data_IF_861931654229
#
_entry.id   IF_861931654229
#
_cell.length_a   1.000
_cell.length_b   1.000
_cell.length_c   1.000
_cell.angle_alpha   90.00
_cell.angle_beta   90.00
_cell.angle_gamma   90.00
#
_symmetry.space_group_name_H-M   'P 1'
#
loop_
_entity.id
_entity.type
_entity.pdbx_description
1 polymer ?
#
# COMPACT_ATOMS: atom_id res chain seq x y z
N UNK A 1 -2.98 0.18 -13.33
CA UNK A 1 -4.31 -0.18 -13.93
C UNK A 1 -5.05 0.93 -13.59
N UNK A 2 -4.97 1.84 -12.52
CA UNK A 2 -5.57 2.76 -12.52
C UNK A 2 -6.16 3.94 -12.82
N UNK A 3 -5.57 4.50 -14.43
CA UNK A 3 -5.58 5.48 -14.74
C UNK A 3 -6.76 5.73 -15.73
N UNK A 4 -7.41 4.49 -16.14
CA UNK A 4 -7.92 4.26 -17.45
C UNK A 4 -10.20 3.68 -16.91
N UNK A 5 -10.14 4.15 -15.59
CA UNK A 5 -11.35 4.54 -15.34
C UNK A 5 -12.00 5.52 -15.09
N UNK A 6 -10.93 6.71 -14.67
CA UNK A 6 -11.79 7.90 -13.89
C UNK A 6 -11.22 8.95 -15.22
N UNK A 7 -11.44 8.63 -16.54
CA UNK A 7 -11.34 9.42 -17.34
C UNK A 7 -12.57 9.38 -18.58
N UNK A 8 -14.03 9.13 -18.22
CA UNK A 8 -15.16 9.29 -18.67
C UNK A 8 -16.15 11.28 -18.66
N UNK A 9 -15.40 11.57 -19.26
CA UNK A 9 -15.94 13.03 -19.59
C UNK A 9 -14.66 13.86 -21.35
N UNK A 10 -15.03 13.75 -21.92
CA UNK A 10 -14.85 14.68 -23.12
C UNK A 10 -13.60 14.12 -23.80
N UNK A 11 -13.91 13.09 -24.94
CA UNK A 11 -13.86 12.42 -26.18
C UNK A 11 -13.19 13.47 -26.95
N UNK A 12 -11.86 14.68 -27.16
CA UNK A 12 -12.07 15.45 -28.17
C UNK A 12 -10.85 14.76 -28.90
N UNK A 13 -11.02 14.36 -30.14
CA UNK A 13 -10.70 14.02 -31.27
C UNK A 13 -9.49 14.86 -32.03
N UNK A 14 -8.19 14.65 -30.97
CA UNK A 14 -7.46 15.75 -31.80
C UNK A 14 -6.39 14.90 -32.83
N UNK A 15 -6.71 15.91 -33.98
CA UNK A 15 -5.74 15.11 -35.13
C UNK A 15 -4.87 15.82 -34.90
N UNK A 16 -3.71 15.00 -34.79
CA UNK A 16 -1.95 15.42 -34.91
C UNK A 16 -1.89 15.65 -36.43
N UNK A 17 -1.84 16.90 -36.44
CA UNK A 17 -1.08 17.51 -37.59
C UNK A 17 -0.05 17.41 -37.74
N UNK A 18 1.10 16.14 -37.82
CA UNK A 18 2.71 17.02 -37.95
C UNK A 18 3.06 17.97 -38.50
N UNK A 19 3.10 19.09 -38.12
CA UNK A 19 3.70 19.99 -38.99
C UNK A 19 5.47 19.82 -38.48
N UNK A 20 5.61 19.26 -40.05
CA UNK A 20 7.14 18.88 -40.99
C UNK A 20 7.64 20.60 -41.33
N UNK A 21 8.11 21.31 -40.47
CA UNK A 21 8.67 22.36 -41.17
C UNK A 21 9.88 22.14 -42.33
N UNK A 22 9.79 22.08 -43.01
CA UNK A 22 11.23 22.24 -44.04
C UNK A 22 12.41 23.17 -43.84
N UNK A 23 13.21 22.55 -43.74
CA UNK A 23 14.65 23.85 -42.93
C UNK A 23 15.36 23.83 -44.22
N UNK A 24 15.59 25.16 -44.29
CA UNK A 24 16.64 25.94 -45.08
C UNK A 24 18.00 26.15 -44.54
N UNK A 25 18.78 26.07 -44.53
CA UNK A 25 19.94 26.02 -43.89
C UNK A 25 20.36 27.28 -43.37
N UNK A 26 19.61 28.38 -44.02
CA UNK A 26 20.33 29.78 -43.34
C UNK A 26 19.52 30.22 -42.29
N UNK A 27 18.69 29.45 -41.70
CA UNK A 27 17.20 29.62 -40.58
C UNK A 27 17.98 29.08 -39.05
N UNK A 28 18.86 28.79 -39.44
CA UNK A 28 19.70 28.00 -37.98
C UNK A 28 20.37 28.92 -37.22
N UNK A 29 20.76 30.28 -37.85
CA UNK A 29 22.14 30.68 -36.76
C UNK A 29 21.56 31.74 -36.16
N UNK A 30 21.82 32.56 -34.84
CA UNK A 30 21.95 33.17 -34.12
C UNK A 30 21.62 34.84 -34.75
N UNK A 31 20.59 35.51 -34.65
CA UNK A 31 20.36 36.57 -35.21
C UNK A 31 21.28 37.85 -34.32
N UNK A 32 21.47 39.36 -34.58
CA UNK A 32 22.05 39.88 -33.69
C UNK A 32 21.05 40.18 -32.89
N UNK A 33 21.76 40.00 -31.27
CA UNK A 33 20.74 40.01 -29.97
C UNK A 33 20.80 41.50 -29.53
N UNK A 34 19.79 41.92 -29.07
CA UNK A 34 19.74 43.41 -28.65
C UNK A 34 20.23 43.52 -27.11
N UNK A 35 21.22 44.63 -26.75
CA UNK A 35 21.78 44.62 -25.54
C UNK A 35 20.79 44.21 -24.24
N UNK A 36 19.41 44.52 -24.30
CA UNK A 36 18.78 44.02 -22.89
C UNK A 36 18.60 42.76 -23.07
N UNK A 37 18.38 42.06 -24.10
CA UNK A 37 18.95 40.14 -23.81
C UNK A 37 19.91 39.60 -23.76
N UNK A 38 20.98 40.10 -24.18
CA UNK A 38 22.69 39.44 -24.00
C UNK A 38 22.40 38.90 -22.81
N UNK A 39 21.67 39.63 -21.34
CA UNK A 39 22.37 38.66 -20.14
C UNK A 39 21.68 37.54 -20.16
N UNK A 40 20.45 37.60 -20.14
CA UNK A 40 19.51 36.19 -20.86
C UNK A 40 20.37 35.01 -21.05
N UNK A 41 20.64 35.53 -22.70
CA UNK A 41 21.41 34.20 -23.28
C UNK A 41 22.99 33.88 -22.73
N UNK A 42 23.48 34.84 -22.01
CA UNK A 42 24.86 34.54 -20.82
C UNK A 42 24.27 34.11 -19.74
N UNK A 43 23.49 33.83 -19.35
CA UNK A 43 22.41 32.94 -18.17
C UNK A 43 22.59 31.35 -18.78
N UNK A 44 21.54 31.63 -20.06
CA UNK A 44 21.14 30.08 -20.50
C UNK A 44 22.71 29.04 -21.05
N UNK A 45 23.93 30.33 -21.35
CA UNK A 45 24.87 29.43 -21.78
C UNK A 45 25.80 29.22 -20.69
N UNK A 46 25.30 29.67 -19.99
CA UNK A 46 25.95 29.04 -17.81
C UNK A 46 25.12 27.91 -17.95
N UNK A 47 24.02 28.15 -17.85
CA UNK A 47 22.96 27.00 -17.27
C UNK A 47 23.57 25.46 -18.01
N UNK A 48 23.48 25.73 -19.55
CA UNK A 48 23.64 25.04 -20.52
C UNK A 48 25.02 23.95 -20.26
N UNK A 49 26.20 24.65 -20.04
CA UNK A 49 27.38 24.23 -19.82
C UNK A 49 27.46 23.57 -18.08
N UNK A 50 26.37 24.10 -17.07
CA UNK A 50 26.67 23.16 -16.19
C UNK A 50 25.79 21.86 -16.14
N UNK A 51 25.19 21.80 -17.35
CA UNK A 51 24.42 20.38 -17.31
C UNK A 51 25.31 19.14 -17.88
N UNK A 52 26.68 19.69 -18.17
CA UNK A 52 27.78 18.95 -18.81
C UNK A 52 28.37 17.73 -17.49
N UNK A 53 28.12 18.57 -15.90
CA UNK A 53 28.78 17.72 -14.75
C UNK A 53 28.17 16.63 -14.87
N UNK A 54 26.70 16.28 -15.44
CA UNK A 54 26.18 14.94 -15.57
C UNK A 54 26.33 13.65 -16.05
N UNK A 55 27.36 14.23 -17.36
CA UNK A 55 28.02 12.95 -18.38
C UNK A 55 26.51 12.32 -18.97
N UNK A 56 25.82 13.42 -19.60
CA UNK A 56 24.02 12.56 -20.59
C UNK A 56 24.94 12.30 -22.06
N UNK A 57 24.48 11.02 -22.40
CA UNK A 57 24.71 10.54 -23.09
C UNK A 57 23.71 11.21 -24.62
N UNK A 58 24.86 11.49 -25.37
CA UNK A 58 23.73 12.58 -26.72
C UNK A 58 24.24 14.17 -26.38
N UNK A 59 25.05 14.97 -25.13
CA UNK A 59 25.03 16.11 -24.77
C UNK A 59 25.06 17.42 -25.74
N UNK A 60 25.81 16.98 -26.98
CA UNK A 60 25.78 17.81 -27.68
C UNK A 60 24.91 17.85 -28.97
N UNK A 61 24.14 17.04 -28.92
CA UNK A 61 22.75 16.65 -29.56
C UNK A 61 21.52 18.21 -28.28
N UNK A 62 21.77 17.78 -27.14
CA UNK A 62 20.87 18.26 -26.46
C UNK A 62 20.89 19.94 -26.37
N UNK A 63 22.60 20.13 -26.10
CA UNK A 63 23.29 21.84 -26.28
C UNK A 63 22.67 22.37 -27.84
N UNK A 64 22.51 21.55 -28.91
CA UNK A 64 21.97 22.15 -30.16
C UNK A 64 20.37 22.38 -29.87
N UNK A 65 20.05 21.25 -29.21
CA UNK A 65 18.17 21.56 -29.11
C UNK A 65 18.39 23.11 -28.11
N UNK A 66 18.94 22.59 -27.03
CA UNK A 66 19.14 24.28 -25.92
C UNK A 66 19.16 25.63 -27.24
N UNK A 67 20.07 25.39 -28.33
CA UNK A 67 20.49 26.56 -28.52
C UNK A 67 19.77 26.90 -30.26
N UNK A 68 19.04 25.90 -30.43
CA UNK A 68 17.88 26.28 -31.39
C UNK A 68 16.43 26.87 -31.01
N UNK A 69 16.45 26.19 -29.54
CA UNK A 69 15.37 26.78 -28.86
C UNK A 69 15.17 28.44 -29.31
N UNK A 70 16.40 28.67 -27.93
CA UNK A 70 16.99 30.55 -28.47
C UNK A 70 16.89 31.05 -29.59
N UNK A 71 17.34 30.57 -30.96
CA UNK A 71 17.15 30.87 -32.28
C UNK A 71 15.65 30.90 -32.61
N UNK A 72 14.65 30.05 -32.00
CA UNK A 72 13.41 30.42 -32.25
C UNK A 72 12.81 31.30 -31.64
N UNK A 73 12.93 31.71 -30.61
CA UNK A 73 12.76 33.01 -29.85
C UNK A 73 12.92 34.09 -30.29
N UNK A 74 14.29 34.49 -30.76
CA UNK A 74 14.72 35.17 -31.21
C UNK A 74 14.11 35.61 -32.35
N UNK A 75 14.05 34.96 -32.91
CA UNK A 75 13.55 34.79 -34.77
C UNK A 75 11.96 34.98 -34.78
N UNK A 76 11.38 35.28 -33.79
CA UNK A 76 9.51 35.23 -33.42
C UNK A 76 9.48 36.63 -33.47
N UNK A 77 8.87 36.91 -34.48
CA UNK A 77 8.62 38.36 -35.04
C UNK A 77 7.09 38.98 -34.26
N UNK A 78 6.22 37.61 -33.86
CA UNK A 78 4.88 37.75 -33.44
C UNK A 78 5.42 38.32 -31.91
N UNK A 79 6.62 38.08 -31.04
CA UNK A 79 6.88 38.32 -29.79
C UNK A 79 7.29 39.94 -29.56
N UNK A 80 7.02 40.41 -29.02
CA UNK A 80 7.62 41.85 -28.22
C UNK A 80 8.95 41.18 -27.32
N UNK A 81 9.59 42.38 -27.29
CA UNK A 81 10.82 42.43 -26.25
C UNK A 81 10.43 41.32 -25.00
N UNK A 82 9.83 41.66 -23.95
CA UNK A 82 9.20 41.28 -22.98
C UNK A 82 8.88 40.00 -22.94
N UNK A 83 7.98 39.13 -24.20
CA UNK A 83 7.88 37.97 -24.51
C UNK A 83 9.24 36.89 -24.32
N UNK A 84 9.95 37.67 -25.42
CA UNK A 84 11.34 37.34 -25.77
C UNK A 84 12.28 36.74 -24.65
N UNK A 85 12.13 38.20 -23.73
CA UNK A 85 12.94 37.99 -22.09
C UNK A 85 12.16 36.98 -21.19
N UNK A 86 10.76 36.83 -20.99
CA UNK A 86 9.74 36.12 -20.83
C UNK A 86 10.34 34.56 -20.66
N UNK A 87 10.44 34.05 -22.13
CA UNK A 87 10.67 32.55 -22.48
C UNK A 87 11.82 32.23 -22.41
N UNK A 88 13.07 33.38 -22.86
CA UNK A 88 14.60 32.80 -22.41
C UNK A 88 14.46 32.65 -20.96
N UNK A 89 14.45 33.40 -20.11
CA UNK A 89 14.23 33.62 -19.02
C UNK A 89 13.60 31.99 -17.93
N UNK A 90 12.09 31.83 -18.75
CA UNK A 90 11.70 30.70 -18.32
C UNK A 90 12.37 29.11 -18.75
N UNK A 91 13.40 29.63 -19.96
CA UNK A 91 13.95 27.91 -20.45
C UNK A 91 15.26 28.24 -19.10
N UNK A 92 15.70 29.49 -18.71
CA UNK A 92 16.71 29.13 -18.47
C UNK A 92 16.05 28.80 -16.49
N UNK A 93 14.91 28.97 -16.28
CA UNK A 93 14.75 28.71 -14.97
C UNK A 93 14.44 26.91 -15.10
N UNK A 94 13.81 26.53 -16.21
CA UNK A 94 13.76 24.69 -16.62
C UNK A 94 15.19 23.91 -16.39
N UNK A 95 16.02 24.98 -17.25
CA UNK A 95 18.16 24.34 -17.11
C UNK A 95 18.15 24.10 -15.43
N UNK A 96 17.88 25.37 -14.57
CA UNK A 96 18.51 25.28 -13.87
C UNK A 96 17.67 24.74 -12.23
N UNK A 97 16.19 24.40 -12.77
CA UNK A 97 15.73 23.26 -11.93
C UNK A 97 15.85 22.47 -12.06
N UNK A 98 16.15 21.80 -13.08
CA UNK A 98 16.46 20.69 -13.15
C UNK A 98 17.70 19.82 -13.17
N UNK A 99 18.93 20.85 -13.35
CA UNK A 99 19.75 20.97 -12.72
C UNK A 99 19.99 19.88 -11.15
N UNK A 100 19.22 21.43 -10.53
CA UNK A 100 19.09 20.98 -8.87
C UNK A 100 18.30 19.89 -8.48
N UNK A 101 16.99 19.27 -9.89
CA UNK A 101 16.84 18.46 -9.20
C UNK A 101 17.08 17.01 -9.80
N UNK A 102 18.12 17.40 -10.59
CA UNK A 102 19.65 16.09 -11.22
C UNK A 102 19.94 15.60 -9.41
N UNK A 103 21.18 17.01 -9.08
CA UNK A 103 21.73 16.76 -7.97
C UNK A 103 21.52 16.37 -6.65
N UNK A 104 19.75 16.81 -6.25
CA UNK A 104 18.99 16.05 -5.63
C UNK A 104 18.41 14.79 -5.53
N UNK A 105 18.77 13.75 -6.63
CA UNK A 105 18.35 12.92 -6.90
C UNK A 105 16.76 12.36 -7.44
N UNK A 106 16.05 13.99 -7.69
CA UNK A 106 14.34 14.00 -7.22
C UNK A 106 14.09 13.87 -9.44
N UNK A 107 14.97 13.92 -10.11
CA UNK A 107 14.83 13.19 -11.47
C UNK A 107 16.14 12.80 -12.54
N UNK A 108 15.48 11.78 -13.07
CA UNK A 108 16.60 11.09 -14.07
C UNK A 108 17.52 12.01 -14.76
N UNK A 109 18.63 11.78 -14.94
CA UNK A 109 19.41 13.10 -15.57
C UNK A 109 18.97 12.40 -17.33
N UNK A 110 18.12 11.34 -17.47
CA UNK A 110 18.08 10.83 -19.16
C UNK A 110 16.47 11.89 -19.22
N UNK A 111 15.93 12.47 -18.47
CA UNK A 111 14.45 12.88 -18.71
C UNK A 111 14.82 14.37 -19.51
N UNK A 112 16.21 15.06 -19.99
CA UNK A 112 16.76 16.23 -20.06
C UNK A 112 15.82 16.46 -21.41
N UNK A 113 15.91 15.41 -22.79
CA UNK A 113 15.63 15.06 -24.08
C UNK A 113 14.01 15.77 -24.05
N UNK A 114 13.17 14.93 -22.90
CA UNK A 114 11.74 15.08 -22.89
C UNK A 114 11.50 16.47 -22.38
N UNK A 115 12.42 16.97 -21.07
CA UNK A 115 11.70 18.08 -20.97
C UNK A 115 12.27 19.16 -21.51
N UNK A 116 13.14 19.28 -22.50
CA UNK A 116 13.08 20.49 -23.68
C UNK A 116 12.16 20.00 -24.62
N UNK A 117 11.54 19.14 -24.94
CA UNK A 117 10.80 19.07 -25.63
C UNK A 117 9.41 19.58 -25.03
N UNK A 118 8.64 19.14 -24.12
CA UNK A 118 8.12 19.48 -23.05
C UNK A 118 7.82 20.87 -22.94
N UNK A 119 8.75 21.89 -22.79
CA UNK A 119 9.12 23.10 -22.73
C UNK A 119 8.53 23.79 -23.48
N UNK A 120 9.30 23.41 -24.85
CA UNK A 120 8.66 24.07 -25.85
C UNK A 120 7.41 24.21 -26.65
N UNK A 121 6.78 22.76 -26.42
CA UNK A 121 5.00 22.69 -26.28
C UNK A 121 4.49 23.71 -25.81
N UNK A 122 4.50 23.53 -24.63
CA UNK A 122 4.46 24.17 -23.25
C UNK A 122 4.26 26.05 -23.78
N UNK A 123 5.45 26.08 -24.30
CA UNK A 123 5.72 27.64 -24.61
C UNK A 123 4.90 28.16 -25.79
N UNK A 124 4.76 26.78 -26.97
CA UNK A 124 4.18 27.29 -27.88
C UNK A 124 2.56 27.51 -28.10
N UNK A 125 2.03 26.61 -26.80
CA UNK A 125 0.85 26.71 -26.33
C UNK A 125 0.61 28.74 -25.64
N UNK A 126 1.60 28.36 -24.82
CA UNK A 126 1.43 30.19 -24.36
C UNK A 126 1.61 31.36 -25.19
N UNK A 127 2.46 30.48 -25.87
CA UNK A 127 2.55 32.01 -27.30
C UNK A 127 1.16 32.38 -28.33
N UNK A 128 0.21 31.22 -28.02
CA UNK A 128 -0.99 31.53 -28.57
C UNK A 128 -2.08 31.53 -27.40
N UNK A 129 -1.64 31.81 -26.22
CA UNK A 129 -2.48 31.93 -25.37
C UNK A 129 -3.21 30.89 -24.77
N UNK A 130 -2.90 29.83 -25.05
CA UNK A 130 -3.73 28.63 -24.71
C UNK A 130 -3.67 27.82 -22.93
N UNK A 131 -4.27 27.10 -22.56
CA UNK A 131 -3.92 26.40 -21.35
C UNK A 131 -2.89 25.40 -21.76
N UNK A 132 -1.52 25.16 -20.80
CA UNK A 132 -0.80 24.86 -20.94
C UNK A 132 -0.89 22.83 -20.35
N UNK A 133 -1.86 22.90 -20.23
CA UNK A 133 -2.39 21.30 -19.45
C UNK A 133 -2.39 20.35 -20.22
N UNK A 134 -2.89 20.63 -21.12
CA UNK A 134 -2.38 19.10 -22.31
C UNK A 134 -1.19 18.92 -22.06
N UNK A 135 -0.21 19.58 -22.08
CA UNK A 135 1.09 19.20 -22.09
C UNK A 135 1.45 18.44 -21.08
N UNK A 136 0.97 19.18 -19.43
CA UNK A 136 1.25 18.67 -18.49
C UNK A 136 0.87 17.56 -18.23
N UNK A 137 -0.60 17.00 -19.02
CA UNK A 137 -1.42 15.93 -18.49
C UNK A 137 -0.33 14.63 -19.44
N UNK A 138 0.45 14.84 -20.74
CA UNK A 138 0.97 14.30 -21.18
C UNK A 138 2.18 14.30 -20.93
N UNK A 139 3.12 14.46 -19.98
CA UNK A 139 4.22 14.81 -19.57
C UNK A 139 4.71 13.73 -18.23
N UNK A 140 5.32 13.20 -18.28
CA UNK A 140 5.85 12.46 -16.71
C UNK A 140 5.92 13.83 -15.68
N UNK A 141 5.75 12.80 -14.53
CA UNK A 141 5.48 13.89 -13.08
C UNK A 141 6.34 14.48 -13.18
N UNK A 142 7.50 14.43 -13.08
CA UNK A 142 8.84 15.17 -12.82
C UNK A 142 9.11 16.25 -13.56
N UNK A 143 9.13 15.80 -15.19
CA UNK A 143 9.17 16.84 -16.10
C UNK A 143 7.94 18.00 -16.09
N UNK A 144 6.57 18.05 -15.85
CA UNK A 144 5.52 18.93 -15.46
C UNK A 144 5.60 19.32 -14.30
N UNK A 145 6.34 19.10 -12.91
CA UNK A 145 7.11 19.75 -11.78
C UNK A 145 7.92 20.86 -12.01
N UNK A 146 8.57 20.41 -13.21
CA UNK A 146 9.65 21.87 -13.26
C UNK A 146 8.96 22.27 -14.20
N UNK A 147 8.00 22.31 -15.36
CA UNK A 147 7.54 23.01 -15.93
C UNK A 147 6.56 24.16 -15.19
N UNK A 148 5.53 23.63 -14.40
CA UNK A 148 4.78 24.58 -14.06
C UNK A 148 5.62 25.67 -13.08
N UNK A 149 6.63 25.42 -12.72
CA UNK A 149 7.95 26.49 -11.94
C UNK A 149 8.45 27.52 -13.01
N UNK A 150 8.34 26.94 -14.13
CA UNK A 150 9.19 27.98 -15.29
C UNK A 150 8.30 29.34 -15.07
N UNK A 151 9.26 30.69 -15.06
CA UNK A 151 8.71 31.88 -14.96
C UNK A 151 7.50 32.61 -16.21
N UNK A 152 7.90 31.29 -17.30
CA UNK A 152 7.29 31.58 -18.54
C UNK A 152 5.60 30.97 -18.86
N UNK A 153 5.23 30.60 -17.30
CA UNK A 153 4.19 29.97 -17.66
C UNK A 153 3.06 30.14 -16.14
N UNK A 154 3.58 31.56 -15.11
CA UNK A 154 3.10 31.63 -14.20
C UNK A 154 1.64 32.57 -13.78
N UNK A 155 1.48 32.64 -15.43
CA UNK A 155 0.35 34.04 -15.70
C UNK A 155 -0.78 32.45 -16.59
N UNK A 156 -0.21 31.64 -16.93
CA UNK A 156 -1.15 30.67 -17.57
C UNK A 156 -2.23 30.58 -17.31
N UNK A 157 -3.43 30.60 -18.06
CA UNK A 157 -4.86 29.76 -17.36
C UNK A 157 -5.00 28.41 -16.98
N UNK A 158 -3.85 27.81 -17.31
CA UNK A 158 -4.06 26.20 -17.33
C UNK A 158 -3.27 25.81 -16.06
N UNK A 159 -2.55 26.66 -15.34
CA UNK A 159 -1.39 26.74 -14.17
C UNK A 159 -1.82 25.96 -12.86
N UNK A 160 -3.46 26.39 -12.95
CA UNK A 160 -3.93 25.72 -11.14
C UNK A 160 -4.03 24.28 -11.72
N UNK A 161 -5.28 24.15 -12.94
CA UNK A 161 -5.31 22.52 -13.39
C UNK A 161 -4.23 22.04 -13.31
N UNK A 162 -3.02 22.31 -13.66
CA UNK A 162 -1.65 21.57 -14.06
C UNK A 162 -1.03 21.08 -12.45
N UNK A 163 -1.35 22.20 -12.02
CA UNK A 163 -1.16 21.52 -10.11
C UNK A 163 -2.03 21.08 -9.69
N UNK A 164 -3.00 20.65 -10.27
CA UNK A 164 -3.93 19.40 -9.86
C UNK A 164 -3.80 18.30 -10.41
N UNK A 165 -3.61 18.41 -11.68
CA UNK A 165 -3.42 16.96 -12.75
C UNK A 165 -1.48 16.43 -11.95
N UNK A 166 -0.53 16.86 -11.76
CA UNK A 166 0.42 17.00 -10.90
C UNK A 166 0.46 16.18 -9.10
N UNK A 167 -0.37 17.02 -8.60
CA UNK A 167 -0.43 16.27 -7.30
C UNK A 167 -1.37 14.89 -7.51
N UNK A 168 -2.76 15.06 -8.10
CA UNK A 168 -3.32 13.36 -8.77
C UNK A 168 -2.06 12.33 -9.23
N UNK A 169 -0.97 13.17 -10.00
CA UNK A 169 -0.15 11.87 -10.65
C UNK A 169 1.01 11.48 -9.22
N UNK A 170 1.08 12.30 -8.17
CA UNK A 170 1.98 12.13 -6.66
C UNK A 170 1.15 11.46 -6.26
N UNK A 171 -0.13 11.14 -5.99
CA UNK A 171 -1.16 10.00 -5.53
C UNK A 171 -0.81 8.80 -6.01
N UNK A 172 -0.55 9.02 -7.27
CA UNK A 172 -0.51 7.71 -8.27
C UNK A 172 0.65 6.72 -8.15
N UNK A 173 1.60 7.46 -8.18
CA UNK A 173 2.94 7.29 -8.20
C UNK A 173 3.57 6.70 -6.60
N UNK A 174 2.60 7.33 -5.41
CA UNK A 174 3.15 7.22 -4.07
C UNK A 174 1.73 7.17 -3.40
N UNK A 175 1.16 6.19 -3.58
CA UNK A 175 -0.52 5.66 -2.84
C UNK A 175 -0.36 6.09 -1.27
N UNK A 176 0.98 5.52 -0.41
CA UNK A 176 1.13 6.03 0.93
C UNK A 176 1.22 6.88 1.43
N UNK A 177 1.02 8.36 0.39
CA UNK A 177 1.32 9.32 0.64
C UNK A 177 -0.03 10.08 0.42
N UNK A 178 -0.86 9.59 -0.33
CA UNK A 178 -2.54 9.89 -0.55
C UNK A 178 -3.21 10.89 0.11
N UNK A 179 -3.42 10.42 1.56
CA UNK A 179 -3.73 11.33 2.81
C UNK A 179 -3.13 12.34 2.95
N UNK A 180 -1.99 12.06 3.31
CA UNK A 180 -1.33 13.25 3.54
C UNK A 180 -1.40 14.94 2.38
N UNK A 181 -1.23 14.38 0.93
CA UNK A 181 -1.15 15.15 0.15
C UNK A 181 -2.99 15.65 0.23
N UNK A 182 -3.91 14.71 0.23
CA UNK A 182 -5.14 15.63 1.03
C UNK A 182 -5.28 16.27 1.59
N UNK A 183 -4.44 15.70 3.01
CA UNK A 183 -5.07 17.08 3.90
C UNK A 183 -4.53 18.29 3.65
N UNK A 184 -2.98 18.86 3.04
CA UNK A 184 -2.63 19.98 2.25
C UNK A 184 -3.86 20.60 1.53
N UNK A 185 -4.33 19.26 0.34
CA UNK A 185 -5.45 20.05 -0.64
C UNK A 185 -6.46 19.25 -0.50
N UNK A 186 -7.53 19.31 0.70
CA UNK A 186 -8.66 19.10 1.03
C UNK A 186 -9.65 19.51 -0.21
N UNK A 187 -9.41 20.30 -1.04
CA UNK A 187 -10.77 20.69 -1.80
C UNK A 187 -10.69 20.47 -3.47
N UNK A 188 -9.59 19.86 -3.72
CA UNK A 188 -9.40 19.13 -4.70
C UNK A 188 -10.45 18.23 -5.51
N UNK A 189 -10.84 18.48 -6.53
CA UNK A 189 -11.89 17.91 -7.44
C UNK A 189 -11.82 15.85 -7.33
N UNK A 190 -10.66 15.45 -7.44
CA UNK A 190 -10.55 14.12 -7.39
C UNK A 190 -10.36 13.63 -5.55
N UNK A 191 -10.31 14.48 -5.14
CA UNK A 191 -10.25 14.04 -3.17
C UNK A 191 -11.34 12.68 -2.88
N UNK A 192 -12.71 12.42 -3.09
CA UNK A 192 -13.43 11.79 -2.66
C UNK A 192 -13.23 10.44 -3.63
N UNK A 193 -12.88 10.09 -4.61
CA UNK A 193 -12.15 9.14 -5.16
C UNK A 193 -11.10 8.93 -4.56
N UNK A 194 -9.83 9.00 -4.40
CA UNK A 194 -9.10 9.31 -3.93
C UNK A 194 -9.38 8.36 -1.78
N UNK A 195 -10.27 9.39 -1.17
CA UNK A 195 -10.45 8.68 -0.21
C UNK A 195 -10.72 7.16 -0.19
N UNK A 196 -11.82 7.26 -1.20
CA UNK A 196 -12.34 5.91 -1.31
C UNK A 196 -11.54 5.00 -1.44
N UNK A 197 -10.41 5.18 -2.29
CA UNK A 197 -9.17 4.38 -2.28
C UNK A 197 -8.29 4.36 -1.47
N UNK A 198 -8.15 5.19 -0.48
CA UNK A 198 -7.33 4.92 0.56
C UNK A 198 -7.81 4.05 1.54
N UNK A 199 -9.57 4.34 1.64
CA UNK A 199 -10.02 3.22 2.52
C UNK A 199 -9.74 1.87 1.94
N UNK A 200 -9.89 1.25 1.01
CA UNK A 200 -9.32 0.23 0.90
C UNK A 200 -8.04 -0.41 0.80
N UNK A 201 -7.46 0.60 0.85
CA UNK A 201 -5.55 0.16 1.16
C UNK A 201 -5.30 0.38 1.94
N UNK A 202 -5.73 1.30 3.13
CA UNK A 202 -5.31 1.54 4.58
C UNK A 202 -6.55 1.73 5.82
N UNK A 203 -7.43 1.09 5.58
CA UNK A 203 -8.48 1.55 6.58
C UNK A 203 -7.98 2.47 7.73
N UNK A 204 -6.80 1.77 8.59
CA UNK A 204 -6.34 2.36 9.43
C UNK A 204 -5.77 4.18 9.84
N UNK A 205 -5.04 4.08 9.06
CA UNK A 205 -4.76 5.36 8.12
C UNK A 205 -6.32 6.22 8.40
N UNK A 206 -7.03 5.68 7.31
CA UNK A 206 -7.95 6.60 7.34
C UNK A 206 -8.84 7.08 8.27
N UNK A 207 -8.94 6.23 9.06
CA UNK A 207 -9.96 5.95 10.69
C UNK A 207 -9.29 7.17 10.88
N UNK A 208 -7.50 7.15 11.32
CA UNK A 208 -6.76 8.14 11.93
C UNK A 208 -7.04 9.64 11.52
N UNK A 209 -7.23 9.91 10.08
CA UNK A 209 -7.57 11.23 9.29
C UNK A 209 -9.03 11.39 9.64
N UNK A 210 -9.84 10.37 9.55
CA UNK A 210 -11.17 10.94 10.25
C UNK A 210 -11.74 11.38 11.16
N UNK A 211 -10.82 10.82 12.42
CA UNK A 211 -10.96 11.64 13.88
C UNK A 211 -10.67 12.85 14.07
N UNK A 212 -9.44 13.06 12.82
CA UNK A 212 -9.20 14.75 13.06
C UNK A 212 -9.78 15.98 12.75
N UNK A 213 -9.91 17.23 14.10
CA UNK A 213 -11.38 17.89 13.83
C UNK A 213 -10.50 19.56 12.65
N UNK A 214 -9.80 18.62 11.16
CA UNK A 214 -9.43 19.37 9.89
C UNK A 214 -10.61 19.24 9.03
N UNK A 215 -10.10 20.24 7.79
CA UNK A 215 -10.62 20.19 6.62
C UNK A 215 -11.27 18.72 6.14
N UNK A 216 -9.98 17.92 6.32
CA UNK A 216 -9.78 16.18 5.23
C UNK A 216 -10.99 15.45 6.43
N UNK A 217 -10.64 15.55 7.75
CA UNK A 217 -11.64 14.82 8.72
C UNK A 217 -13.15 14.85 8.26
N UNK A 218 -13.50 16.62 8.63
CA UNK A 218 -14.74 16.74 8.14
C UNK A 218 -15.12 15.97 6.28
N UNK A 219 -14.44 16.22 5.47
CA UNK A 219 -14.63 15.78 4.26
C UNK A 219 -14.68 13.84 4.76
N UNK A 220 -14.27 13.48 4.94
CA UNK A 220 -14.20 12.14 5.22
C UNK A 220 -15.37 11.65 5.95
N UNK A 221 -16.06 12.43 6.97
CA UNK A 221 -17.16 12.21 8.08
C UNK A 221 -18.17 12.35 6.92
N UNK A 222 -18.43 13.52 5.74
CA UNK A 222 -19.25 13.66 5.29
C UNK A 222 -19.50 13.01 3.71
N UNK A 223 -18.91 11.85 3.59
CA UNK A 223 -18.45 11.16 2.83
C UNK A 223 -19.57 9.72 2.71
N UNK A 224 -19.87 9.46 1.03
CA UNK A 224 -20.91 8.69 0.37
C UNK A 224 -20.76 7.45 0.43
N UNK A 225 -19.48 7.52 0.09
CA UNK A 225 -19.30 5.67 -0.06
C UNK A 225 -19.31 4.93 1.54
N UNK A 226 -19.82 3.78 1.37
CA UNK A 226 -20.41 2.97 2.69
C UNK A 226 -18.61 2.70 3.42
N UNK A 227 -18.21 2.27 3.02
CA UNK A 227 -16.64 1.68 3.34
C UNK A 227 -16.38 3.29 4.22
N UNK A 228 -15.88 3.87 3.54
CA UNK A 228 -15.10 5.58 4.14
C UNK A 228 -16.58 6.10 5.28
N UNK A 229 -17.80 5.78 4.66
CA UNK A 229 -18.85 6.45 6.03
C UNK A 229 -19.00 5.76 7.03
N UNK A 230 -18.62 4.35 7.02
CA UNK A 230 -18.57 3.13 8.34
C UNK A 230 -17.51 3.22 9.17
N UNK A 231 -16.09 3.82 8.08
CA UNK A 231 -14.83 4.28 9.18
C UNK A 231 -14.98 5.47 9.89
N UNK A 232 -15.67 6.36 9.33
CA UNK A 232 -15.51 8.14 9.74
C UNK A 232 -16.88 7.43 10.78
N UNK A 233 -17.92 6.97 10.68
CA UNK A 233 -18.98 6.58 12.11
C UNK A 233 -18.02 6.14 13.22
N UNK A 234 -17.26 5.35 12.99
CA UNK A 234 -16.35 4.29 13.87
C UNK A 234 -14.76 5.79 14.94
N UNK A 235 -15.17 6.17 13.52
CA UNK A 235 -14.01 7.55 13.68
C UNK A 235 -14.44 8.63 15.10
N UNK A 236 -15.56 8.72 14.98
CA UNK A 236 -16.44 9.69 15.70
C UNK A 236 -16.80 9.37 16.51
N UNK A 237 -16.96 7.92 17.37
CA UNK A 237 -17.49 7.04 18.21
C UNK A 237 -16.33 7.04 20.00
N UNK A 238 -16.31 7.03 20.44
CA UNK A 238 -15.91 6.78 21.81
C UNK A 238 -14.71 5.66 21.80
N UNK A 239 -16.29 4.10 22.07
CA UNK A 239 -15.50 3.12 22.06
C UNK A 239 -15.36 2.72 20.27
N UNK A 240 -14.91 3.41 19.02
CA UNK A 240 -14.79 2.95 17.87
C UNK A 240 -13.73 2.00 17.65
N UNK A 241 -12.79 2.03 17.96
CA UNK A 241 -11.82 0.99 17.80
C UNK A 241 -11.95 -0.42 18.52
N UNK A 242 -13.08 -1.02 19.41
CA UNK A 242 -13.74 -1.91 20.10
C UNK A 242 -14.30 -2.30 19.01
N UNK A 243 -15.08 -1.64 17.80
CA UNK A 243 -15.98 -2.19 16.68
C UNK A 243 -15.35 -2.03 15.02
N UNK A 244 -13.56 -1.45 14.83
CA UNK A 244 -13.11 -1.65 13.95
C UNK A 244 -12.41 -3.37 13.59
N UNK A 245 -12.30 -3.61 14.11
CA UNK A 245 -11.76 -5.45 14.33
C UNK A 245 -12.74 -5.98 13.37
N UNK A 246 -14.18 -5.37 13.56
CA UNK A 246 -15.14 -5.92 12.44
C UNK A 246 -15.32 -5.19 11.37
N UNK A 247 -14.86 -4.58 10.75
CA UNK A 247 -15.08 -3.37 9.84
C UNK A 247 -15.50 -3.82 8.62
N UNK A 248 -14.70 -5.09 7.80
CA UNK A 248 -15.35 -5.76 6.80
C UNK A 248 -16.67 -6.18 6.97
N UNK A 249 -17.62 -6.91 8.27
CA UNK A 249 -18.55 -7.21 8.08
C UNK A 249 -20.11 -6.33 8.75
N UNK A 250 -19.00 -5.00 8.96
CA UNK A 250 -20.04 -3.45 9.44
C UNK A 250 -20.58 -2.41 7.90
N UNK A 251 -19.15 -3.20 7.50
CA UNK A 251 -19.68 -1.81 6.17
C UNK A 251 -20.19 -2.96 5.27
N UNK A 252 -20.49 -3.87 5.14
CA UNK A 252 -20.98 -5.38 4.45
C UNK A 252 -22.25 -5.62 4.94
N UNK A 253 -22.76 -5.11 6.00
CA UNK A 253 -23.92 -5.10 6.64
C UNK A 253 -24.10 -6.63 6.91
N UNK A 254 -23.46 -7.04 7.70
CA UNK A 254 -23.35 -8.48 8.37
C UNK A 254 -23.68 -8.69 9.49
N UNK A 255 -23.48 -7.84 9.96
CA UNK A 255 -23.65 -7.14 11.54
C UNK A 255 -23.48 -5.83 11.54
N UNK A 256 -24.11 -4.91 12.75
CA UNK A 256 -24.50 -3.83 13.06
C UNK A 256 -23.59 -3.52 14.80
N UNK A 257 -22.86 -2.09 14.81
CA UNK A 257 -22.36 -1.52 15.96
C UNK A 257 -23.40 -2.38 17.50
N UNK A 258 -25.09 -2.20 17.30
CA UNK A 258 -25.54 -2.33 18.27
C UNK A 258 -25.53 -4.08 18.51
N UNK A 259 -25.16 -4.48 17.53
CA UNK A 259 -25.18 -6.35 17.60
C UNK A 259 -24.15 -6.74 18.50
N UNK A 260 -22.75 -5.90 17.79
CA UNK A 260 -21.50 -6.23 18.55
C UNK A 260 -21.62 -5.40 19.70
N UNK A 261 -22.48 -4.55 20.24
CA UNK A 261 -22.61 -3.53 21.77
C UNK A 261 -22.58 -4.53 22.56
N UNK A 262 -23.89 -5.22 22.05
CA UNK A 262 -24.63 -6.38 23.03
C UNK A 262 -23.78 -7.05 23.41
N UNK A 263 -22.64 -7.38 23.09
CA UNK A 263 -21.73 -8.49 23.31
C UNK A 263 -20.87 -7.74 24.04
N UNK A 264 -19.93 -6.72 23.69
CA UNK A 264 -18.98 -5.86 23.84
C UNK A 264 -18.39 -5.80 25.71
N UNK A 265 -19.58 -6.10 26.26
CA UNK A 265 -19.09 -5.54 27.53
C UNK A 265 -18.90 -7.20 28.33
N UNK A 266 -19.40 -8.52 28.31
CA UNK A 266 -19.23 -9.65 28.37
C UNK A 266 -17.53 -10.17 27.38
N UNK A 267 -16.63 -10.36 27.90
CA UNK A 267 -15.33 -10.55 27.41
C UNK A 267 -15.15 -12.06 26.92
N UNK A 268 -16.21 -12.85 27.95
CA UNK A 268 -16.34 -14.41 26.96
C UNK A 268 -16.95 -14.47 25.74
N UNK A 269 -18.03 -13.69 25.78
CA UNK A 269 -19.23 -13.48 24.25
C UNK A 269 -18.32 -13.04 23.55
N UNK A 270 -17.60 -11.39 23.52
CA UNK A 270 -16.46 -11.09 22.76
C UNK A 270 -15.47 -11.61 22.24
N UNK A 271 -14.97 -12.61 23.10
CA UNK A 271 -13.72 -13.14 22.50
C UNK A 271 -14.29 -14.23 21.73
N UNK A 272 -15.63 -15.07 21.83
CA UNK A 272 -16.31 -15.81 20.89
C UNK A 272 -16.86 -15.51 19.69
N UNK A 273 -17.21 -13.94 19.78
CA UNK A 273 -17.36 -13.51 18.43
C UNK A 273 -16.38 -12.97 17.75
N UNK A 274 -15.15 -12.95 18.07
CA UNK A 274 -14.13 -12.41 17.19
C UNK A 274 -13.33 -13.50 16.85
N UNK A 275 -13.34 -14.77 17.13
CA UNK A 275 -13.13 -15.85 16.71
C UNK A 275 -14.01 -16.81 15.96
N UNK A 276 -15.52 -16.41 15.75
CA UNK A 276 -16.73 -16.82 14.83
C UNK A 276 -16.07 -15.89 13.10
N UNK A 277 -15.69 -14.89 13.62
CA UNK A 277 -15.27 -13.42 12.58
C UNK A 277 -13.87 -13.74 12.02
N UNK A 278 -12.72 -14.78 12.61
CA UNK A 278 -11.79 -15.12 11.81
C UNK A 278 -11.94 -16.46 11.10
N UNK A 279 -12.64 -17.00 11.50
CA UNK A 279 -12.70 -18.37 10.99
C UNK A 279 -13.89 -18.19 8.99
N UNK A 280 -14.60 -17.07 9.78
CA UNK A 280 -15.48 -16.88 8.33
C UNK A 280 -14.34 -16.41 7.33
N UNK A 281 -13.36 -15.21 8.02
CA UNK A 281 -12.41 -14.44 7.19
C UNK A 281 -11.33 -15.89 6.49
N UNK A 282 -10.75 -16.69 7.11
CA UNK A 282 -10.01 -17.90 6.57
C UNK A 282 -10.76 -18.58 5.27
N UNK A 283 -12.25 -18.65 5.55
CA UNK A 283 -12.90 -19.11 4.47
C UNK A 283 -12.81 -19.03 3.60
N UNK A 284 -13.12 -16.72 3.74
CA UNK A 284 -12.57 -16.21 2.25
C UNK A 284 -11.71 -15.84 1.64
N UNK A 285 -10.53 -16.23 2.53
CA UNK A 285 -8.92 -16.37 2.13
C UNK A 285 -8.96 -16.69 1.46
N UNK A 286 -9.34 -18.74 1.94
CA UNK A 286 -9.15 -19.81 1.10
C UNK A 286 -10.08 -19.93 -0.17
N UNK A 287 -10.69 -18.72 -0.39
CA UNK A 287 -11.33 -18.81 -1.99
C UNK A 287 -10.79 -17.41 -2.26
N UNK A 288 -9.45 -16.96 -2.04
CA UNK A 288 -8.95 -15.64 -2.71
C UNK A 288 -9.71 -14.50 -2.65
N UNK A 289 -10.37 -14.27 -1.63
CA UNK A 289 -10.87 -13.00 -1.17
C UNK A 289 -10.02 -12.45 -0.18
N UNK A 290 -10.13 -11.04 -0.13
CA UNK A 290 -9.22 -10.39 1.02
C UNK A 290 -10.16 -9.35 2.24
N UNK A 291 -10.69 -10.24 3.01
CA UNK A 291 -10.96 -9.49 4.05
C UNK A 291 -10.66 -8.46 4.55
N UNK A 292 -11.13 -7.03 4.61
CA UNK A 292 -10.81 -5.67 5.44
C UNK A 292 -10.19 -5.73 6.93
N UNK A 293 -9.29 -5.42 7.13
CA UNK A 293 -8.86 -5.72 8.86
C UNK A 293 -8.46 -6.92 9.14
N UNK A 294 -8.05 -7.84 8.81
CA UNK A 294 -7.62 -9.19 9.24
C UNK A 294 -7.10 -9.18 10.27
N UNK A 295 -5.59 -8.98 9.65
CA UNK A 295 -4.40 -8.58 11.10
C UNK A 295 -5.05 -7.62 12.23
N UNK A 296 -5.74 -6.88 11.99
CA UNK A 296 -6.34 -5.77 13.07
C UNK A 296 -7.05 -6.66 14.14
N UNK A 297 -7.68 -7.62 13.42
CA UNK A 297 -8.94 -8.57 14.05
C UNK A 297 -7.99 -9.79 14.90
N UNK A 298 -7.09 -10.26 14.34
CA UNK A 298 -6.41 -11.16 14.56
C UNK A 298 -5.66 -10.83 15.92
N UNK A 299 -4.78 -9.39 15.98
CA UNK A 299 -4.37 -9.01 16.91
C UNK A 299 -5.29 -8.20 18.17
N UNK A 300 -6.35 -8.00 17.68
CA UNK A 300 -7.34 -8.15 18.98
C UNK A 300 -7.71 -9.71 20.09
N UNK A 301 -8.11 -10.28 18.90
CA UNK A 301 -8.45 -11.48 19.31
C UNK A 301 -6.94 -12.07 19.69
N UNK A 302 -5.81 -12.10 19.70
CA UNK A 302 -4.90 -12.75 20.43
C UNK A 302 -4.47 -11.69 22.19
N UNK A 303 -4.89 -10.38 21.74
CA UNK A 303 -4.80 -9.67 22.92
C UNK A 303 -6.15 -10.53 24.08
N UNK A 304 -7.57 -10.54 23.52
CA UNK A 304 -8.42 -10.96 24.42
C UNK A 304 -8.05 -12.32 24.61
N UNK A 305 -7.71 -13.55 24.23
CA UNK A 305 -6.99 -14.81 24.70
C UNK A 305 -6.01 -14.69 25.57
N UNK A 306 -5.18 -13.62 25.43
CA UNK A 306 -4.21 -13.53 26.36
C UNK A 306 -4.73 -12.59 27.50
N UNK A 307 -5.68 -11.87 27.50
CA UNK A 307 -6.11 -10.68 28.90
C UNK A 307 -7.03 -11.78 29.57
N UNK A 308 -7.84 -12.56 29.16
CA UNK A 308 -9.29 -13.17 29.30
C UNK A 308 -8.88 -14.27 30.06
N UNK A 309 -7.93 -15.43 29.68
CA UNK A 309 -7.98 -16.89 29.81
C UNK A 309 -6.42 -17.03 29.94
N UNK A 310 -5.52 -16.83 29.17
CA UNK A 310 -4.21 -17.23 29.18
C UNK A 310 -3.42 -16.82 30.88
N UNK A 311 -3.67 -14.90 30.70
CA UNK A 311 -3.17 -15.14 32.02
C UNK A 311 -3.88 -15.58 32.81
N UNK A 312 -5.10 -16.38 33.59
CA UNK A 312 -5.64 -16.47 34.51
C UNK A 312 -5.16 -17.99 34.57
N UNK A 313 -5.21 -18.40 33.45
CA UNK A 313 -4.69 -20.45 33.54
C UNK A 313 -3.24 -20.32 34.15
N UNK A 314 -2.69 -19.11 33.26
CA UNK A 314 -1.29 -19.22 33.96
C UNK A 314 -0.65 -18.64 35.45
N UNK A 315 -1.78 -17.66 36.13
CA UNK A 315 -1.79 -17.24 37.12
C UNK A 315 -1.93 -18.18 38.15
N UNK A 316 -2.92 -19.10 37.74
CA UNK A 316 -3.93 -20.17 38.71
C UNK A 316 -2.59 -21.83 38.62
N UNK A 317 -1.29 -21.49 38.11
CA UNK A 317 -0.37 -23.04 37.77
C UNK A 317 -0.92 -23.38 38.90
N UNK A 318 -0.62 -23.29 40.48
CA UNK A 318 -0.55 -24.33 41.60
C UNK A 318 -2.32 -24.74 42.48
N UNK A 319 -2.69 -24.01 40.94
CA UNK A 319 -4.24 -24.58 41.66
C UNK A 319 -4.65 -26.30 41.54
N UNK A 320 -6.04 -26.86 41.31
CA UNK A 320 -6.52 -27.56 41.16
C UNK A 320 -7.27 -27.64 39.97
N UNK A 321 -6.98 -28.52 39.03
CA UNK A 321 -7.46 -28.10 37.49
C UNK A 321 -9.47 -27.81 37.37
N UNK A 322 -10.24 -27.93 38.17
CA UNK A 322 -11.34 -27.52 37.99
C UNK A 322 -11.47 -25.90 38.75
N UNK A 323 -10.50 -25.77 39.34
CA UNK A 323 -10.39 -24.53 39.78
C UNK A 323 -9.50 -23.53 38.46
N UNK A 324 -8.38 -24.00 37.82
CA UNK A 324 -7.20 -23.18 37.48
C UNK A 324 -8.13 -23.18 35.95
N UNK A 325 -8.83 -24.15 34.99
CA UNK A 325 -9.00 -24.20 34.26
C UNK A 325 -10.82 -23.64 34.01
N UNK A 326 -11.49 -23.31 35.26
CA UNK A 326 -12.97 -22.31 35.23
C UNK A 326 -13.57 -21.93 34.09
N UNK A 327 -12.52 -21.29 33.85
CA UNK A 327 -12.62 -20.25 32.54
C UNK A 327 -12.56 -20.13 30.92
N UNK A 328 -12.26 -21.63 31.37
CA UNK A 328 -12.22 -22.20 29.83
C UNK A 328 -13.87 -22.97 29.59
N UNK A 329 -14.15 -23.59 30.83
CA UNK A 329 -15.59 -24.37 30.77
C UNK A 329 -16.54 -23.66 29.48
N UNK A 330 -17.24 -21.80 29.36
CA UNK A 330 -17.67 -21.89 28.35
C UNK A 330 -17.25 -21.94 27.17
N UNK A 331 -15.97 -22.17 26.45
CA UNK A 331 -15.43 -22.13 25.13
C UNK A 331 -15.55 -23.57 24.41
N UNK A 332 -15.64 -23.36 23.35
CA UNK A 332 -15.27 -24.37 22.66
C UNK A 332 -14.55 -24.88 21.83
N UNK A 333 -14.33 -26.07 21.51
CA UNK A 333 -12.77 -26.62 20.79
C UNK A 333 -12.52 -25.41 19.35
N UNK A 334 -13.05 -24.81 18.78
CA UNK A 334 -12.51 -23.23 17.92
C UNK A 334 -11.89 -22.61 19.01
N UNK A 335 -12.59 -21.97 19.97
CA UNK A 335 -12.15 -21.42 20.83
C UNK A 335 -10.91 -21.54 21.58
N UNK A 336 -10.76 -22.53 22.24
CA UNK A 336 -9.82 -23.78 22.64
C UNK A 336 -8.75 -23.32 21.19
N UNK A 337 -8.78 -23.73 20.65
CA UNK A 337 -7.82 -23.83 18.95
C UNK A 337 -7.40 -22.33 19.01
N UNK A 338 -7.94 -21.58 19.08
CA UNK A 338 -7.30 -20.21 18.99
C UNK A 338 -6.55 -19.53 20.09
N UNK A 339 -7.05 -20.15 21.31
CA UNK A 339 -5.97 -19.54 22.43
C UNK A 339 -4.72 -20.43 22.35
N UNK A 340 -4.76 -21.71 22.09
CA UNK A 340 -3.59 -22.38 21.65
C UNK A 340 -2.53 -21.79 20.66
N UNK A 341 -2.88 -21.51 19.24
CA UNK A 341 -2.29 -21.05 18.74
C UNK A 341 -2.26 -19.31 18.24
N UNK A 342 -3.06 -18.64 19.44
CA UNK A 342 -2.66 -17.01 19.50
C UNK A 342 -1.21 -16.55 20.76
N UNK A 343 -1.69 -17.74 21.44
CA UNK A 343 -1.29 -17.76 23.40
C UNK A 343 0.37 -18.04 22.75
N UNK A 344 0.60 -18.17 22.00
CA UNK A 344 2.11 -18.88 21.58
C UNK A 344 3.43 -17.60 22.07
N UNK A 345 3.12 -16.89 22.78
CA UNK A 345 4.51 -15.81 23.35
C UNK A 345 4.52 -16.21 24.71
N UNK A 346 3.05 -16.49 25.61
CA UNK A 346 2.92 -16.31 26.65
C UNK A 346 2.23 -17.57 27.63
N UNK A 347 1.94 -18.64 26.66
CA UNK A 347 1.50 -19.82 27.42
C UNK A 347 2.21 -21.01 28.35
N UNK A 348 2.19 -21.20 29.42
CA UNK A 348 2.88 -22.41 30.05
C UNK A 348 2.98 -23.36 29.68
N UNK A 349 3.81 -23.92 29.63
CA UNK A 349 3.37 -25.70 29.42
C UNK A 349 2.46 -26.38 29.62
N UNK A 350 2.26 -26.28 31.15
CA UNK A 350 0.94 -27.33 32.12
C UNK A 350 0.01 -26.47 31.36
N UNK A 351 -0.24 -25.28 31.20
CA UNK A 351 -1.34 -24.55 30.50
C UNK A 351 -1.33 -25.09 29.18
N UNK A 352 -0.87 -24.85 28.32
CA UNK A 352 -1.22 -25.42 27.26
C UNK A 352 -1.43 -26.97 26.83
N UNK A 353 -1.06 -27.81 28.06
CA UNK A 353 -1.85 -28.78 27.47
C UNK A 353 -2.72 -29.26 28.79
N UNK A 354 -3.28 -28.14 29.46
CA UNK A 354 -4.65 -28.44 29.94
C UNK A 354 -5.62 -27.49 28.85
N UNK A 355 -5.37 -26.90 28.02
CA UNK A 355 -5.80 -26.09 27.08
C UNK A 355 -6.32 -27.77 25.90
N UNK A 356 -5.47 -28.26 25.35
CA UNK A 356 -5.09 -29.05 24.22
C UNK A 356 -6.42 -30.15 25.24
N UNK A 357 -5.76 -30.86 26.06
CA UNK A 357 -6.14 -31.75 26.97
C UNK A 357 -8.19 -31.40 26.77
N UNK A 358 -8.30 -30.33 27.40
CA UNK A 358 -10.23 -30.02 27.16
C UNK A 358 -10.75 -29.40 26.15
N UNK A 359 -9.56 -29.05 25.09
CA UNK A 359 -10.45 -28.94 23.64
C UNK A 359 -10.85 -30.14 22.78
N UNK A 360 -9.82 -31.03 23.35
CA UNK A 360 -10.15 -32.57 22.86
C UNK A 360 -11.00 -33.43 23.79
N UNK A 361 -11.58 -33.35 25.09
CA UNK A 361 -12.58 -34.13 25.45
C UNK A 361 -13.80 -33.18 25.26
N UNK A 362 -13.90 -31.73 24.64
CA UNK A 362 -15.26 -31.14 23.99
C UNK A 362 -15.33 -31.64 23.11
N UNK A 363 -14.16 -31.93 22.12
CA UNK A 363 -14.49 -32.45 20.57
C UNK A 363 -15.22 -34.05 20.40
N UNK A 364 -14.92 -34.98 21.78
CA UNK A 364 -15.25 -36.44 21.41
C UNK A 364 -14.73 -37.24 20.74
N UNK A 365 -15.26 -37.55 20.28
CA UNK A 365 -15.12 -38.58 18.79
C UNK A 365 -14.46 -38.03 17.30
N UNK A 366 -14.75 -36.48 17.54
CA UNK A 366 -14.86 -35.56 16.49
C UNK A 366 -13.04 -35.69 16.42
N UNK A 367 -12.63 -36.10 14.91
CA UNK A 367 -11.01 -36.16 14.72
C UNK A 367 -10.27 -35.33 14.82
N UNK A 368 -8.97 -35.20 14.61
CA UNK A 368 -8.50 -33.89 14.51
C UNK A 368 -8.53 -33.54 13.41
N UNK A 369 -8.51 -33.99 12.61
CA UNK A 369 -8.55 -33.01 10.53
C UNK A 369 -10.15 -32.43 10.96
N UNK A 370 -11.35 -33.22 11.24
CA UNK A 370 -12.53 -32.22 11.41
C UNK A 370 -12.46 -31.31 12.04
N UNK A 371 -11.68 -31.01 13.08
CA UNK A 371 -11.43 -29.82 13.65
C UNK A 371 -10.59 -28.85 13.00
N UNK A 372 -9.41 -29.50 12.66
CA UNK A 372 -9.03 -28.34 11.56
C UNK A 372 -9.91 -27.82 10.21
N UNK A 373 -10.63 -28.91 9.86
CA UNK A 373 -11.47 -28.43 8.57
C UNK A 373 -12.71 -27.34 9.69
N UNK A 374 -13.22 -27.20 10.86
CA UNK A 374 -13.89 -26.63 11.22
C UNK A 374 -13.20 -24.69 11.42
N UNK A 375 -12.13 -25.08 11.19
CA UNK A 375 -11.56 -23.73 11.91
C UNK A 375 -10.82 -23.19 10.48
N UNK A 376 -11.36 -24.02 9.25
CA UNK A 376 -10.79 -23.39 8.06
C UNK A 376 -9.12 -23.68 7.42
N UNK A 377 -8.48 -24.85 8.27
CA UNK A 377 -6.97 -24.17 8.62
C UNK A 377 -6.00 -23.58 8.83
N UNK A 378 -7.26 -22.48 9.98
CA UNK A 378 -6.59 -21.10 9.85
C UNK A 378 -5.68 -21.26 10.74
N UNK A 379 -4.26 -20.98 10.36
CA UNK A 379 -3.40 -21.01 11.87
C UNK A 379 -2.61 -22.50 11.40
N UNK A 380 -2.98 -23.51 11.02
CA UNK A 380 -2.32 -24.82 11.08
C UNK A 380 -1.19 -24.94 11.22
N UNK A 381 -0.42 -24.63 10.51
CA UNK A 381 1.21 -24.42 10.66
C UNK A 381 1.40 -23.92 12.17
N UNK A 382 1.01 -23.06 12.61
CA UNK A 382 1.36 -22.96 13.76
C UNK A 382 0.76 -23.31 14.96
N UNK A 383 -0.31 -24.05 14.92
CA UNK A 383 -0.80 -25.73 15.59
C UNK A 383 -0.19 -26.45 15.41
N UNK A 384 0.48 -26.76 14.28
CA UNK A 384 1.63 -28.15 14.50
C UNK A 384 3.01 -27.51 15.28
N UNK A 385 3.31 -26.10 14.99
CA UNK A 385 4.39 -25.96 15.82
C UNK A 385 4.26 -25.56 17.39
N UNK A 386 2.81 -25.26 18.12
CA UNK A 386 2.70 -25.33 18.91
C UNK A 386 2.74 -27.11 20.01
N UNK A 387 2.17 -27.92 18.98
CA UNK A 387 2.27 -29.50 19.52
C UNK A 387 2.89 -29.48 19.40
N UNK A 388 3.71 -29.56 18.27
CA UNK A 388 5.72 -30.45 18.32
C UNK A 388 6.21 -29.21 19.54
N UNK A 389 5.88 -28.14 19.48
CA UNK A 389 7.13 -27.94 20.80
C UNK A 389 6.45 -28.17 22.33
N UNK A 390 5.52 -28.47 22.34
CA UNK A 390 4.85 -28.87 23.91
C UNK A 390 4.57 -30.80 23.61
N UNK A 391 4.98 -30.92 23.15
CA UNK A 391 5.28 -32.83 22.72
C UNK A 391 3.56 -33.04 22.71
N UNK A 392 3.26 -33.02 22.15
CA UNK A 392 1.53 -33.14 21.53
C UNK A 392 1.06 -33.47 19.94
N UNK A 393 2.39 -33.51 19.50
CA UNK A 393 2.11 -33.90 17.60
C UNK A 393 1.90 -35.12 17.12
N UNK A 394 2.39 -36.41 18.28
CA UNK A 394 2.00 -37.34 17.76
C UNK A 394 0.70 -37.95 18.32
N UNK A 395 0.70 -37.49 19.45
CA UNK A 395 -1.10 -37.52 20.05
C UNK A 395 -2.22 -36.80 18.99
N UNK A 396 -1.63 -35.22 18.42
CA UNK A 396 -2.61 -35.26 17.68
C UNK A 396 -2.89 -35.63 16.03
N UNK A 397 -1.42 -36.39 15.50
CA UNK A 397 -1.88 -36.31 14.28
C UNK A 397 -2.31 -38.34 14.86
N UNK A 398 -2.54 -39.25 15.80
CA UNK A 398 -2.91 -39.98 15.97
C UNK A 398 -4.22 -40.37 15.89
N UNK A 399 -4.89 -38.54 16.34
CA UNK A 399 -6.25 -38.64 16.69
C UNK A 399 -6.65 -38.15 14.97
N UNK A 400 -6.49 -38.69 13.88
CA UNK A 400 -6.94 -38.37 12.44
C UNK A 400 -6.84 -39.65 11.74
N UNK A 401 -7.65 -39.79 10.24
CA UNK A 401 -7.06 -40.85 9.33
C UNK A 401 -5.26 -40.83 8.87
N UNK A 402 -4.42 -41.76 9.24
CA UNK A 402 -3.53 -42.10 8.67
C UNK A 402 -3.08 -41.26 7.40
N UNK A 403 -3.66 -41.07 6.57
CA UNK A 403 -3.75 -40.68 5.08
C UNK A 403 -4.34 -39.12 5.11
N UNK A 404 -4.49 -38.72 6.14
CA UNK A 404 -4.87 -37.23 6.69
C UNK A 404 -3.52 -36.64 7.18
N UNK A 405 -2.97 -37.40 7.99
CA UNK A 405 -1.91 -36.77 8.88
C UNK A 405 -0.79 -36.79 8.11
N UNK A 406 -0.12 -37.83 6.66
CA UNK A 406 0.31 -37.34 5.61
C UNK A 406 0.65 -36.07 4.95
N UNK A 407 -1.18 -36.12 4.48
CA UNK A 407 -1.21 -34.71 3.83
C UNK A 407 -1.19 -33.39 4.05
N UNK A 408 -2.04 -33.47 5.32
CA UNK A 408 -1.88 -32.53 6.81
C UNK A 408 0.02 -32.00 7.10
N UNK A 409 1.16 -33.12 7.45
CA UNK A 409 2.50 -32.89 7.01
C UNK A 409 3.22 -32.38 6.19
N UNK A 410 2.32 -32.76 4.92
CA UNK A 410 3.27 -32.38 3.56
C UNK A 410 2.60 -30.96 3.10
N UNK A 411 1.51 -30.69 3.56
CA UNK A 411 1.24 -29.46 3.12
C UNK A 411 1.64 -28.59 4.25
N UNK A 412 2.46 -28.51 5.50
CA UNK A 412 3.22 -28.11 6.39
C UNK A 412 4.36 -27.75 5.91
N UNK A 413 5.51 -28.39 4.89
CA UNK A 413 6.71 -28.19 4.40
C UNK A 413 6.24 -27.55 3.00
N UNK A 414 5.51 -27.83 2.48
CA UNK A 414 5.02 -27.02 1.15
C UNK A 414 4.25 -25.36 1.05
N UNK A 415 4.63 -24.84 0.18
CA UNK A 415 4.15 -23.07 -0.46
C UNK A 415 4.79 -22.09 0.63
N UNK A 416 5.34 -22.36 1.62
CA UNK A 416 6.10 -21.04 2.67
C UNK A 416 7.10 -20.38 1.37
N UNK A 417 7.54 -20.19 -0.20
CA UNK A 417 7.54 -19.03 -1.18
C UNK A 417 6.63 -18.30 -1.11
N UNK A 418 4.47 -18.87 -0.23
CA UNK A 418 3.47 -18.27 -1.16
C UNK A 418 3.29 -17.49 -0.18
N UNK A 419 3.83 -17.71 1.31
CA UNK A 419 2.95 -17.27 1.88
C UNK A 419 3.64 -15.46 2.69
N UNK A 420 3.10 -14.61 2.97
CA UNK A 420 2.73 -13.08 3.18
C UNK A 420 3.69 -13.09 4.29
N UNK A 421 5.41 -12.89 4.24
CA UNK A 421 6.45 -12.65 5.36
C UNK A 421 6.82 -14.01 6.03
N UNK A 422 7.61 -14.04 7.00
CA UNK A 422 8.54 -15.34 7.67
C UNK A 422 8.12 -16.18 8.64
N UNK A 423 6.92 -15.55 8.69
CA UNK A 423 6.22 -16.31 10.39
C UNK A 423 6.17 -18.01 9.95
N UNK A 424 5.44 -18.18 8.48
CA UNK A 424 5.02 -19.81 8.21
C UNK A 424 6.59 -20.71 8.01
N UNK A 425 7.62 -19.77 7.64
CA UNK A 425 8.68 -20.50 7.46
C UNK A 425 9.20 -20.38 8.62
N UNK A 426 9.74 -19.84 9.55
CA UNK A 426 10.11 -19.87 10.74
C UNK A 426 9.69 -20.64 11.57
N UNK A 427 8.09 -20.68 11.58
CA UNK A 427 7.06 -21.76 12.62
C UNK A 427 7.54 -23.66 11.32
N UNK A 428 7.78 -23.29 10.63
CA UNK A 428 8.25 -24.96 9.91
C UNK A 428 9.66 -25.55 10.72
N UNK A 429 10.60 -24.04 10.55
CA UNK A 429 12.16 -24.06 11.01
C UNK A 429 12.05 -24.79 12.27
N UNK A 430 10.95 -24.03 13.41
CA UNK A 430 11.25 -24.12 15.06
C UNK A 430 11.05 -25.76 15.24
N UNK A 431 9.82 -26.20 14.10
CA UNK A 431 9.18 -27.84 14.27
C UNK A 431 9.92 -28.38 14.32
N UNK A 432 10.89 -28.41 13.29
CA UNK A 432 11.57 -30.12 12.94
C UNK A 432 12.44 -30.74 13.97
N UNK A 433 13.20 -30.17 14.80
CA UNK A 433 13.52 -31.17 15.76
C UNK A 433 12.52 -32.19 16.63
N UNK A 434 11.49 -31.76 16.42
CA UNK A 434 10.56 -32.37 17.40
C UNK A 434 9.48 -33.71 16.99
N UNK A 435 9.86 -33.57 15.48
CA UNK A 435 9.25 -34.10 14.65
C UNK A 435 10.21 -35.98 14.62
N UNK A 436 9.56 -36.80 15.11
CA UNK A 436 9.96 -37.91 15.97
C UNK A 436 9.77 -39.26 14.60
N UNK A 437 8.80 -38.64 13.81
CA UNK A 437 8.34 -39.83 12.82
C UNK A 437 9.14 -39.69 11.39
N UNK A 438 10.48 -40.92 11.62
CA UNK A 438 11.32 -40.60 10.49
C UNK A 438 10.45 -40.80 9.21
N UNK A 439 8.98 -41.07 9.08
CA UNK A 439 8.25 -41.38 7.49
C UNK A 439 7.96 -40.20 7.33
N UNK A 440 7.59 -39.21 8.04
CA UNK A 440 7.04 -37.88 8.01
C UNK A 440 8.56 -36.45 7.81
N UNK A 441 9.68 -36.91 8.66
CA UNK A 441 10.62 -36.29 8.86
C UNK A 441 12.00 -35.99 7.19
N UNK A 442 11.89 -37.48 7.04
CA UNK A 442 12.49 -37.42 5.64
C UNK A 442 12.17 -36.60 4.83
N UNK A 443 11.20 -36.73 4.37
CA UNK A 443 9.89 -35.70 2.70
C UNK A 443 10.50 -34.26 3.12
N UNK A 444 10.37 -33.70 4.96
CA UNK A 444 10.63 -32.47 5.41
C UNK A 444 12.10 -32.17 4.90
N UNK A 445 12.70 -32.61 5.00
CA UNK A 445 14.47 -32.69 4.95
C UNK A 445 14.82 -32.45 3.14
N UNK A 446 14.50 -33.42 2.93
CA UNK A 446 14.61 -33.51 1.06
C UNK A 446 13.60 -31.71 0.71
N UNK A 447 12.66 -31.39 0.94
CA UNK A 447 11.72 -30.23 0.90
C UNK A 447 12.78 -29.12 1.23
N UNK A 448 13.20 -28.66 2.33
CA UNK A 448 14.02 -27.94 3.01
C UNK A 448 15.22 -27.38 2.18
N UNK A 449 15.49 -28.48 2.17
CA UNK A 449 17.49 -28.54 0.97
C UNK A 449 16.69 -28.09 -0.02
N UNK A 450 15.40 -28.35 -0.91
CA UNK A 450 15.50 -28.11 -2.29
C UNK A 450 15.01 -26.54 -2.14
N UNK A 451 14.37 -26.30 -1.10
CA UNK A 451 13.76 -24.80 -1.18
C UNK A 451 15.39 -23.59 -1.45
N UNK A 452 15.91 -24.43 0.14
CA UNK A 452 17.12 -23.65 0.30
C UNK A 452 18.70 -23.27 -1.10
N UNK A 453 18.19 -24.80 -2.06
CA UNK A 453 19.00 -24.65 -3.43
C UNK A 453 18.15 -24.15 -4.26
N UNK A 454 16.79 -23.83 -4.41
CA UNK A 454 16.44 -22.97 -5.01
C UNK A 454 16.50 -21.15 -4.56
N UNK A 455 16.77 -20.96 -3.33
CA UNK A 455 16.69 -19.52 -2.68
C UNK A 455 18.13 -18.82 -3.37
N UNK A 456 18.94 -19.94 -3.36
CA UNK A 456 20.55 -19.85 -3.90
C UNK A 456 20.97 -20.06 -5.09
N UNK A 457 19.92 -19.96 -5.75
CA UNK A 457 20.64 -19.87 -7.35
C UNK A 457 19.46 -18.73 -7.97
#
# INVERSE_FOLDING_TARGET
>A
MMLRVLLLGCFFVMVFTKVTVAQTQAADSMPAIPVMRQLFHEQLQKSTTQLNDFKIDGFDTLRQMIYRYQVSIERNEQLNNNDKIKFLRGLNDVLNTFYSDVRYGRIDRRLLPHLLQSNQQATLLEMQQKSILPEIIAAKREVGNILIKSFSFQANEGLVASKEILLLKECDAFPNRTLNILSQHPQVYFADSLIALAALRDPEALYNYAAAPNALGKRIQQHTNPLVATIAGLATSKSGRQYFCFLDDLYKGKTTVQAIDAVIADSVAYYKLMVKTQIDYADRMRLKDTPLVYKTLEHRLRQKAKEVFINEINGLHDADDAVRFKSLQPLTPQELYYLCVLGDEEIYTSSYLGVYKRMFEKLGTTTADSMLMSVRFNHFRKWIRMAAGYNMLDDFLARMEARNAQLLMKAFVNGLDKTDGFEDAVDVADSYASITNTELQQPMLQRVAANLAYATA
#
